data_IF_565065694341
#
_entry.id   IF_565065694341
#
_cell.length_a   1.000
_cell.length_b   1.000
_cell.length_c   1.000
_cell.angle_alpha   90.00
_cell.angle_beta   90.00
_cell.angle_gamma   90.00
#
_symmetry.space_group_name_H-M   'P 1'
#
loop_
_entity.id
_entity.type
_entity.pdbx_description
1 polymer ?
#
# COMPACT_ATOMS: atom_id res chain seq x y z
N UNK A 1 -8.95 -3.52 -8.76
CA UNK A 1 -10.17 -4.05 -8.10
C UNK A 1 -10.34 -5.42 -7.92
N UNK A 2 -10.58 -5.95 -9.65
CA UNK A 2 -10.84 -7.54 -9.64
C UNK A 2 -9.67 -7.99 -9.04
N UNK A 3 -8.01 -7.95 -9.15
CA UNK A 3 -7.28 -8.98 -9.21
C UNK A 3 -6.96 -8.95 -7.65
N UNK A 4 -7.54 -7.81 -6.67
CA UNK A 4 -7.64 -7.58 -5.22
C UNK A 4 -8.52 -8.14 -4.39
N UNK A 5 -9.96 -8.08 -5.62
CA UNK A 5 -11.13 -9.26 -5.05
C UNK A 5 -10.51 -10.67 -5.14
N UNK A 6 -9.57 -11.23 -6.49
CA UNK A 6 -9.23 -12.84 -6.28
C UNK A 6 -8.49 -13.14 -5.49
N UNK A 7 -7.48 -12.09 -5.07
CA UNK A 7 -6.94 -12.61 -4.06
C UNK A 7 -6.97 -12.70 -2.64
N UNK A 8 -8.08 -11.76 -2.22
CA UNK A 8 -8.86 -12.07 -1.10
C UNK A 8 -9.74 -13.39 -0.87
N UNK A 9 -10.61 -13.58 -2.24
CA UNK A 9 -11.54 -14.72 -2.52
C UNK A 9 -10.35 -16.04 -2.08
N UNK A 10 -9.04 -16.12 -2.99
CA UNK A 10 -8.58 -17.36 -2.47
C UNK A 10 -7.93 -17.41 -1.26
N UNK A 11 -7.99 -16.17 -0.37
CA UNK A 11 -6.77 -16.39 1.04
C UNK A 11 -8.04 -16.89 2.09
N UNK A 12 -9.20 -16.88 1.56
CA UNK A 12 -10.22 -17.08 2.91
C UNK A 12 -10.37 -18.99 2.20
N UNK A 13 -10.68 -19.21 0.53
CA UNK A 13 -11.02 -20.54 0.43
C UNK A 13 -9.49 -21.16 0.71
N UNK A 14 -8.33 -20.87 0.84
CA UNK A 14 -7.29 -21.75 1.73
C UNK A 14 -6.57 -20.79 2.83
N UNK A 15 -7.52 -20.32 3.66
CA UNK A 15 -6.76 -19.79 4.84
C UNK A 15 -7.04 -21.01 5.84
N UNK A 16 -5.55 -20.74 6.25
CA UNK A 16 -5.37 -22.13 7.59
C UNK A 16 -6.74 -22.07 9.00
N UNK A 17 -6.93 -22.88 9.70
CA UNK A 17 -7.80 -23.34 11.07
C UNK A 17 -7.41 -22.13 11.71
N UNK A 18 -6.52 -21.73 11.79
CA UNK A 18 -6.10 -20.63 13.13
C UNK A 18 -6.44 -19.38 12.37
N UNK A 19 -7.24 -18.82 11.41
CA UNK A 19 -7.42 -17.99 10.61
C UNK A 19 -6.23 -16.75 10.33
N UNK A 20 -5.45 -17.48 9.98
CA UNK A 20 -3.79 -17.43 9.29
C UNK A 20 -3.96 -17.27 7.87
N UNK A 21 -4.29 -16.17 6.71
CA UNK A 21 -4.17 -16.84 5.31
C UNK A 21 -2.74 -15.54 4.63
N UNK A 22 -2.97 -16.03 3.06
CA UNK A 22 -2.06 -14.96 2.30
C UNK A 22 -1.39 -15.60 1.29
N UNK A 23 -1.20 -14.81 0.54
CA UNK A 23 -1.06 -15.21 -0.60
C UNK A 23 0.03 -16.94 -0.62
N UNK A 24 0.64 -16.92 0.13
CA UNK A 24 1.84 -18.17 0.36
C UNK A 24 0.77 -19.72 0.87
N UNK A 25 -0.59 -19.08 1.29
CA UNK A 25 -1.26 -20.54 1.43
C UNK A 25 -1.91 -20.56 0.18
N UNK A 26 -2.38 -19.84 -0.62
CA UNK A 26 -3.46 -20.39 -2.06
C UNK A 26 -2.09 -20.82 -2.96
N UNK A 27 -1.03 -19.79 -3.05
CA UNK A 27 0.08 -20.33 -3.61
C UNK A 27 0.52 -22.23 -3.45
N UNK A 28 0.38 -22.62 -1.91
CA UNK A 28 0.66 -23.96 -1.94
C UNK A 28 0.21 -24.76 -1.75
N UNK A 29 -1.08 -24.43 -1.27
CA UNK A 29 -2.41 -25.57 -1.26
C UNK A 29 -3.34 -25.35 -2.39
N UNK A 30 -3.10 -24.04 -3.14
CA UNK A 30 -4.32 -23.84 -4.51
C UNK A 30 -3.90 -24.28 -5.34
N UNK A 31 -2.46 -24.16 -5.58
CA UNK A 31 -1.74 -24.73 -7.00
C UNK A 31 -1.73 -26.42 -6.78
N UNK A 32 -1.38 -26.93 -5.42
CA UNK A 32 -1.65 -28.18 -5.51
C UNK A 32 -2.60 -28.98 -5.91
N UNK A 33 -3.96 -28.15 -5.46
CA UNK A 33 -4.89 -28.96 -6.00
C UNK A 33 -5.22 -28.65 -7.35
N UNK A 34 -4.79 -28.26 -8.12
CA UNK A 34 -4.87 -28.43 -9.83
C UNK A 34 -3.63 -28.60 -10.07
N UNK A 35 -2.68 -29.79 -9.55
CA UNK A 35 -1.37 -30.33 -9.62
C UNK A 35 -0.43 -29.72 -9.64
N UNK A 36 0.14 -28.95 -9.73
CA UNK A 36 0.85 -27.81 -9.49
C UNK A 36 1.43 -27.88 -8.24
N UNK A 37 1.82 -28.85 -7.09
CA UNK A 37 2.36 -28.79 -5.75
C UNK A 37 3.91 -28.41 -5.37
N UNK A 38 4.45 -28.80 -6.68
CA UNK A 38 5.96 -28.72 -6.11
C UNK A 38 6.15 -26.99 -6.57
N UNK A 39 5.75 -26.15 -7.80
CA UNK A 39 6.02 -25.12 -7.96
C UNK A 39 4.55 -24.02 -7.37
N UNK A 40 3.84 -25.04 -6.70
CA UNK A 40 3.07 -24.07 -5.72
C UNK A 40 3.68 -23.50 -4.24
N UNK A 41 4.88 -24.65 -4.06
CA UNK A 41 5.43 -24.90 -2.48
C UNK A 41 6.48 -23.42 -2.65
N UNK A 42 7.20 -24.09 -4.36
CA UNK A 42 8.25 -23.22 -4.54
C UNK A 42 7.65 -21.75 -4.45
N UNK A 43 6.49 -21.39 -5.54
CA UNK A 43 6.03 -19.86 -5.27
C UNK A 43 5.85 -19.31 -3.85
N UNK A 44 5.37 -20.07 -3.04
CA UNK A 44 4.69 -19.70 -1.67
C UNK A 44 6.53 -19.36 -0.67
N UNK A 45 6.99 -20.09 -1.18
CA UNK A 45 8.67 -19.78 -0.05
C UNK A 45 8.96 -18.77 -0.60
N UNK A 46 8.89 -18.52 -2.12
CA UNK A 46 9.94 -17.59 -2.58
C UNK A 46 9.12 -16.17 -2.66
N UNK A 47 7.72 -16.32 -2.78
CA UNK A 47 6.95 -15.15 -2.51
C UNK A 47 6.97 -14.37 -0.87
N UNK A 48 7.00 -15.07 0.09
CA UNK A 48 7.16 -14.89 1.53
C UNK A 48 8.82 -14.21 1.74
N UNK A 49 9.91 -14.54 1.33
CA UNK A 49 10.64 -14.33 0.88
C UNK A 49 10.76 -13.23 0.35
N UNK A 50 10.44 -12.71 -0.80
CA UNK A 50 10.17 -11.67 -1.56
C UNK A 50 9.32 -10.55 -0.79
N UNK A 51 8.52 -11.07 0.35
CA UNK A 51 7.32 -10.15 1.18
C UNK A 51 8.32 -10.16 2.11
N UNK A 52 9.32 -10.39 3.02
CA UNK A 52 9.92 -9.73 4.06
C UNK A 52 11.06 -8.70 3.35
N UNK A 53 11.56 -9.31 2.49
CA UNK A 53 12.54 -7.80 1.80
C UNK A 53 11.90 -6.76 1.10
N UNK A 54 10.56 -6.98 0.13
CA UNK A 54 10.08 -5.67 -0.21
C UNK A 54 9.44 -5.17 1.20
N UNK A 55 9.02 -5.21 2.70
CA UNK A 55 8.91 -4.13 3.36
C UNK A 55 9.69 -4.43 4.01
N UNK A 56 10.96 -4.82 4.31
CA UNK A 56 12.49 -4.10 5.04
C UNK A 56 12.85 -3.21 4.56
N UNK A 57 13.25 -3.63 3.35
CA UNK A 57 13.86 -2.30 2.15
C UNK A 57 13.35 -1.30 1.49
N UNK A 58 11.86 -1.74 1.17
CA UNK A 58 11.10 -0.61 0.56
C UNK A 58 10.01 0.11 1.23
N UNK A 59 9.06 -0.92 1.67
CA UNK A 59 7.60 -0.05 1.81
C UNK A 59 8.14 0.44 3.07
N UNK A 60 8.17 -0.02 4.58
CA UNK A 60 8.85 0.42 5.59
C UNK A 60 9.63 1.51 5.71
N UNK A 61 10.62 1.19 4.88
CA UNK A 61 11.98 2.62 5.02
C UNK A 61 11.16 3.57 4.14
N UNK A 62 10.86 3.84 3.13
CA UNK A 62 10.15 4.56 2.55
C UNK A 62 8.96 5.25 3.25
N UNK A 63 8.07 5.05 3.71
CA UNK A 63 6.98 5.30 4.98
C UNK A 63 7.54 6.00 5.64
N UNK A 64 8.80 5.91 6.72
CA UNK A 64 9.48 5.88 7.36
C UNK A 64 10.14 7.48 7.02
N UNK A 65 10.78 7.34 5.83
CA UNK A 65 11.63 8.75 5.28
C UNK A 65 10.51 10.14 4.99
N UNK A 66 9.51 9.54 4.54
CA UNK A 66 8.52 10.46 4.32
C UNK A 66 7.51 10.76 5.28
N UNK A 67 7.91 10.42 6.52
CA UNK A 67 6.95 10.98 8.08
C UNK A 67 8.37 12.04 8.18
N UNK A 68 9.47 11.22 8.20
CA UNK A 68 10.69 12.02 8.88
C UNK A 68 11.58 13.55 8.15
N UNK A 69 10.95 13.52 6.59
CA UNK A 69 10.94 14.75 5.83
C UNK A 69 9.76 15.62 6.19
N UNK A 70 8.43 15.14 6.80
CA UNK A 70 7.93 16.34 7.28
C UNK A 70 7.93 16.79 8.86
N UNK A 71 8.41 16.01 8.94
CA UNK A 71 8.63 16.23 10.25
C UNK A 71 9.59 17.06 11.01
N UNK A 72 9.87 17.53 9.87
CA UNK A 72 10.98 19.07 10.82
C UNK A 72 10.41 19.84 11.36
N UNK A 73 8.94 20.38 11.51
CA UNK A 73 8.46 21.57 12.15
C UNK A 73 7.87 20.70 13.54
N UNK A 74 8.16 19.54 13.84
CA UNK A 74 7.40 18.28 14.85
C UNK A 74 8.25 18.32 15.28
N UNK A 75 9.22 17.80 15.28
CA UNK A 75 10.42 16.74 15.84
C UNK A 75 11.75 17.47 15.49
N UNK A 76 11.97 18.08 15.21
CA UNK A 76 13.23 18.69 14.55
C UNK A 76 14.41 17.61 14.74
N UNK A 77 15.24 17.80 14.98
CA UNK A 77 16.45 17.17 14.66
C UNK A 77 16.50 15.98 15.26
N UNK A 78 15.02 15.07 16.27
CA UNK A 78 15.01 14.47 17.05
C UNK A 78 14.33 13.05 16.27
N UNK A 79 13.07 13.41 14.90
CA UNK A 79 12.62 12.81 14.24
C UNK A 79 12.89 11.28 13.93
N UNK A 80 14.09 11.02 13.41
CA UNK A 80 14.54 9.31 13.56
C UNK A 80 14.36 8.29 14.97
N UNK A 81 14.35 9.13 15.83
CA UNK A 81 14.56 8.45 17.12
C UNK A 81 12.91 8.40 17.64
N UNK A 82 12.58 9.48 17.32
CA UNK A 82 10.88 9.26 18.11
C UNK A 82 9.98 8.63 16.77
N UNK A 83 10.00 8.40 15.70
CA UNK A 83 9.37 7.38 14.56
C UNK A 83 10.11 6.53 15.34
N UNK A 84 11.26 6.14 15.23
CA UNK A 84 11.52 4.68 15.27
C UNK A 84 10.88 3.94 16.67
N UNK A 85 11.01 4.27 18.11
CA UNK A 85 10.62 4.22 19.16
C UNK A 85 9.60 4.33 19.40
N UNK A 86 8.09 5.06 18.45
CA UNK A 86 6.88 4.80 18.43
C UNK A 86 6.17 3.86 17.85
N UNK A 87 7.19 3.36 16.40
CA UNK A 87 7.30 2.10 15.81
C UNK A 87 6.87 0.93 16.64
N UNK A 88 8.25 0.84 17.34
CA UNK A 88 8.54 -0.38 18.64
C UNK A 88 7.62 -0.37 19.30
N UNK A 89 6.94 0.95 20.11
CA UNK A 89 6.42 0.60 21.10
C UNK A 89 4.94 0.07 20.34
N UNK A 90 4.23 0.14 19.38
CA UNK A 90 3.56 -0.51 18.73
C UNK A 90 3.51 -1.58 18.55
N UNK A 91 4.98 -2.12 17.93
CA UNK A 91 4.65 -3.51 17.36
C UNK A 91 5.01 -4.36 18.62
N UNK A 92 5.66 -4.21 19.75
CA UNK A 92 5.90 -4.77 20.71
C UNK A 92 4.54 -5.54 21.18
N UNK A 93 3.43 -4.27 21.01
CA UNK A 93 1.64 -4.84 21.70
C UNK A 93 1.30 -5.94 20.43
N UNK A 94 1.96 -6.33 19.33
CA UNK A 94 1.56 -7.29 18.10
C UNK A 94 0.07 -6.68 18.07
N UNK A 95 -0.39 -7.83 17.04
CA UNK A 95 -1.82 -8.06 16.06
C UNK A 95 -2.84 -6.90 16.44
N UNK A 96 -3.30 -6.74 17.66
CA UNK A 96 -4.28 -6.27 18.84
C UNK A 96 -4.16 -4.99 18.94
N UNK A 97 -2.99 -4.33 18.79
CA UNK A 97 -2.78 -2.93 19.44
C UNK A 97 -2.94 -2.11 17.01
N UNK A 98 -1.93 -2.98 16.95
CA UNK A 98 -1.97 -2.86 15.79
C UNK A 98 -3.22 -2.25 14.42
N UNK A 99 -4.23 -3.27 14.61
CA UNK A 99 -5.82 -3.20 14.14
C UNK A 99 -5.92 -2.21 14.61
N UNK A 100 -6.10 -2.21 15.97
CA UNK A 100 -6.93 -0.85 16.61
C UNK A 100 -6.49 0.40 16.62
N UNK A 101 -5.27 0.54 16.28
CA UNK A 101 -4.34 1.99 15.70
C UNK A 101 -4.62 2.38 14.21
N UNK A 102 -4.80 1.26 13.53
CA UNK A 102 -4.84 1.40 11.49
C UNK A 102 -6.23 1.64 11.82
N UNK A 103 -7.47 0.93 12.45
CA UNK A 103 -8.75 1.31 12.15
C UNK A 103 -9.21 2.41 12.26
N UNK A 104 -8.61 2.81 13.82
CA UNK A 104 -8.86 4.23 14.44
C UNK A 104 -8.59 5.22 13.59
N UNK A 105 -7.27 5.47 13.01
CA UNK A 105 -6.52 6.61 12.12
C UNK A 105 -7.85 6.84 10.91
N UNK A 106 -7.41 5.58 9.75
CA UNK A 106 -8.23 5.51 8.31
C UNK A 106 -8.80 6.42 8.14
N UNK A 107 -10.61 6.26 9.00
CA UNK A 107 -11.31 7.39 8.60
C UNK A 107 -11.27 8.49 8.40
N UNK A 108 -10.59 8.83 9.73
CA UNK A 108 -10.40 10.69 9.95
C UNK A 108 -9.27 10.96 9.02
N UNK A 109 -8.67 10.37 8.78
CA UNK A 109 -7.20 10.86 7.39
C UNK A 109 -7.82 10.59 6.35
N UNK A 110 -8.27 10.04 5.89
CA UNK A 110 -9.33 10.39 4.88
C UNK A 110 -10.06 11.09 4.16
N UNK A 111 -10.82 11.56 5.24
CA UNK A 111 -11.65 12.71 5.12
C UNK A 111 -11.47 14.00 5.16
N UNK A 112 -10.36 13.96 6.08
CA UNK A 112 -9.75 15.12 5.99
C UNK A 112 -8.80 15.38 5.06
N UNK A 113 -8.05 14.07 4.38
CA UNK A 113 -7.24 14.90 3.00
C UNK A 113 -8.17 15.25 2.00
N UNK A 114 -9.23 13.97 2.38
CA UNK A 114 -10.08 14.69 0.80
C UNK A 114 -10.75 15.84 0.89
N UNK A 115 -11.13 15.78 1.90
CA UNK A 115 -12.01 17.24 2.36
C UNK A 115 -11.03 18.59 1.87
N UNK A 116 -9.69 18.14 2.16
CA UNK A 116 -8.72 19.56 1.85
C UNK A 116 -8.03 19.35 0.61
N UNK A 117 -8.14 18.28 -0.53
CA UNK A 117 -8.34 18.49 -1.95
C UNK A 117 -9.29 18.95 -2.62
N UNK A 118 -10.67 18.86 -2.22
CA UNK A 118 -11.71 18.91 -2.38
C UNK A 118 -11.56 21.04 -2.45
N UNK A 119 -11.27 21.18 -1.07
CA UNK A 119 -11.25 22.69 -1.13
C UNK A 119 -10.49 23.40 -1.72
N UNK A 120 -8.64 22.83 -2.07
CA UNK A 120 -8.07 23.13 -2.99
C UNK A 120 -8.44 23.79 -3.81
N UNK A 121 -9.35 22.64 -4.93
CA UNK A 121 -10.22 22.23 -6.17
C UNK A 121 -11.06 23.70 -6.24
N UNK A 122 -11.77 23.95 -5.27
CA UNK A 122 -13.05 24.79 -5.15
C UNK A 122 -12.51 26.47 -5.64
N UNK A 123 -10.85 26.44 -4.36
CA UNK A 123 -10.30 28.19 -4.85
C UNK A 123 -9.93 28.03 -6.15
N UNK A 124 -9.22 26.92 -6.86
CA UNK A 124 -8.45 27.09 -8.01
C UNK A 124 -9.70 26.66 -8.92
N UNK A 125 -10.51 26.82 -8.91
CA UNK A 125 -11.96 25.98 -10.02
C UNK A 125 -11.65 26.51 -11.30
N UNK A 126 -11.33 28.03 -11.40
CA UNK A 126 -10.84 28.39 -13.14
C UNK A 126 -10.04 27.95 -13.44
N UNK A 127 -8.67 27.14 -13.01
CA UNK A 127 -7.71 26.24 -13.59
C UNK A 127 -8.19 24.91 -13.57
N UNK A 128 -8.80 24.54 -13.33
CA UNK A 128 -9.94 23.21 -13.30
C UNK A 128 -9.97 22.07 -15.13
N UNK A 129 -10.42 23.19 -15.55
CA UNK A 129 -10.93 23.40 -16.78
C UNK A 129 -9.68 22.65 -17.49
N UNK A 130 -8.41 23.47 -17.57
CA UNK A 130 -7.30 23.31 -18.08
C UNK A 130 -6.72 22.38 -17.45
N UNK A 131 -7.03 22.28 -16.48
CA UNK A 131 -5.69 20.43 -15.71
C UNK A 131 -6.34 19.52 -15.84
N UNK A 132 -7.41 19.54 -16.04
CA UNK A 132 -8.42 18.25 -16.97
C UNK A 132 -7.90 18.27 -18.58
N UNK A 133 -7.69 19.15 -18.79
CA UNK A 133 -7.33 19.19 -20.85
C UNK A 133 -5.95 18.89 -20.81
N UNK A 134 -4.76 19.02 -19.51
CA UNK A 134 -3.69 18.53 -19.41
C UNK A 134 -3.55 17.25 -19.27
N UNK A 135 -4.07 16.52 -18.83
CA UNK A 135 -4.12 14.83 -18.23
C UNK A 135 -5.13 14.43 -19.12
N UNK A 136 -5.62 14.46 -20.07
CA UNK A 136 -6.28 14.12 -21.23
C UNK A 136 -5.30 14.21 -22.54
N UNK A 137 -5.12 15.46 -22.88
CA UNK A 137 -3.65 15.34 -23.40
C UNK A 137 -2.50 14.55 -23.09
N UNK A 138 -2.03 14.93 -22.23
CA UNK A 138 -1.23 13.97 -21.98
C UNK A 138 -0.86 12.14 -21.75
N UNK A 139 -2.12 11.72 -21.82
CA UNK A 139 -2.54 10.82 -21.69
C UNK A 139 -2.91 10.27 -23.50
N UNK A 140 -3.20 10.99 -24.15
CA UNK A 140 -3.32 10.69 -25.38
C UNK A 140 -2.18 10.75 -26.59
N UNK A 141 -1.11 12.16 -26.47
CA UNK A 141 -0.51 12.55 -27.14
C UNK A 141 0.58 11.25 -27.64
N UNK A 142 0.20 11.15 -28.32
CA UNK A 142 1.00 10.06 -29.81
C UNK A 142 2.74 10.67 -29.64
N UNK A 143 2.93 12.02 -29.65
CA UNK A 143 4.10 12.83 -30.35
C UNK A 143 5.42 12.36 -29.10
N UNK A 144 5.04 11.27 -27.94
CA UNK A 144 6.19 10.36 -27.56
C UNK A 144 6.29 9.19 -28.14
N UNK A 145 6.29 9.07 -29.39
CA UNK A 145 6.80 7.92 -30.12
C UNK A 145 8.36 7.15 -29.80
N UNK A 146 9.24 8.46 -29.51
CA UNK A 146 10.09 7.81 -28.32
C UNK A 146 10.57 7.45 -27.24
N UNK A 147 9.13 6.80 -27.10
CA UNK A 147 9.31 6.18 -25.42
C UNK A 147 8.39 7.02 -24.10
N UNK A 148 8.52 7.84 -24.55
CA UNK A 148 7.94 8.75 -22.85
C UNK A 148 6.46 8.62 -22.68
N UNK A 149 5.28 8.55 -23.69
CA UNK A 149 4.00 7.78 -22.95
C UNK A 149 4.78 7.03 -21.80
N UNK A 150 5.52 5.71 -22.60
CA UNK A 150 5.31 3.94 -22.14
C UNK A 150 5.98 4.69 -20.88
N UNK A 151 7.13 5.12 -20.70
CA UNK A 151 7.31 5.53 -19.02
C UNK A 151 6.84 6.35 -18.20
N UNK A 152 5.50 7.40 -18.85
CA UNK A 152 4.82 7.15 -17.81
C UNK A 152 4.02 6.88 -17.35
N UNK A 153 3.15 5.70 -18.40
CA UNK A 153 2.37 4.93 -17.61
C UNK A 153 2.82 3.98 -16.79
N UNK A 154 4.31 3.51 -17.11
CA UNK A 154 5.06 2.70 -16.17
C UNK A 154 5.16 3.20 -14.96
N UNK A 155 5.10 4.09 -14.61
CA UNK A 155 5.59 5.33 -13.85
C UNK A 155 4.25 5.19 -13.20
N UNK A 156 3.36 5.80 -13.18
CA UNK A 156 1.81 5.59 -12.93
C UNK A 156 0.99 3.87 -12.74
N UNK A 157 1.45 3.02 -13.40
CA UNK A 157 1.89 1.76 -12.63
C UNK A 157 2.24 1.35 -11.85
N UNK A 158 3.47 1.65 -11.79
CA UNK A 158 4.32 1.76 -10.13
C UNK A 158 3.95 2.19 -9.25
N UNK A 159 3.58 3.61 -9.58
CA UNK A 159 2.63 4.75 -8.20
C UNK A 159 1.54 3.66 -7.76
N UNK A 160 0.99 3.54 -8.76
CA UNK A 160 -0.53 2.99 -8.14
C UNK A 160 -0.78 1.53 -7.42
N UNK A 161 0.65 0.45 -8.21
CA UNK A 161 0.39 -0.41 -7.12
C UNK A 161 0.98 -0.19 -5.77
N UNK A 162 2.29 0.82 -5.71
CA UNK A 162 2.77 0.39 -4.61
C UNK A 162 1.59 1.31 -3.95
N UNK A 163 0.45 2.13 -3.89
CA UNK A 163 -0.53 3.02 -3.14
C UNK A 163 -1.69 1.62 -2.91
N UNK A 164 -1.95 1.66 -3.63
CA UNK A 164 -3.10 0.49 -3.73
C UNK A 164 -2.63 -1.13 -3.22
N UNK A 165 -1.81 -1.66 -3.49
CA UNK A 165 -1.59 -2.74 -2.87
C UNK A 165 -2.15 -4.03 -3.89
N UNK A 166 -2.99 -3.68 -4.88
CA UNK A 166 -3.27 -4.49 -6.07
C UNK A 166 -2.79 -5.67 -6.76
N UNK A 167 -3.12 -6.62 -6.40
CA UNK A 167 -1.47 -7.50 -7.13
C UNK A 167 -0.47 -8.01 -7.04
N UNK A 168 -0.14 -7.37 -5.49
CA UNK A 168 0.41 -7.96 -4.85
C UNK A 168 0.54 -8.93 -4.02
N UNK A 169 -0.46 -9.23 -3.32
CA UNK A 169 -0.72 -10.94 -2.67
C UNK A 169 -0.76 -10.48 -1.14
N UNK A 170 -0.58 -8.93 -0.97
CA UNK A 170 -0.56 -8.30 0.85
C UNK A 170 -2.03 -8.34 1.43
N UNK A 171 -3.02 -7.94 0.13
CA UNK A 171 -3.78 -7.73 0.72
C UNK A 171 -5.15 -9.39 1.50
N UNK A 172 -4.43 -10.23 0.75
CA UNK A 172 -4.77 -11.56 1.21
C UNK A 172 -4.36 -11.92 2.83
N UNK A 173 -3.32 -11.47 3.34
CA UNK A 173 -2.66 -11.23 4.51
C UNK A 173 -3.91 -10.67 5.43
N UNK A 174 -4.04 -9.09 5.45
CA UNK A 174 -4.59 -8.26 5.96
C UNK A 174 -5.92 -9.19 6.33
N UNK A 175 -6.52 -9.73 5.20
CA UNK A 175 -8.14 -10.04 4.84
C UNK A 175 -7.96 -10.87 5.48
N UNK A 176 -7.72 -12.00 5.63
CA UNK A 176 -7.03 -13.77 5.98
C UNK A 176 -7.46 -13.51 7.60
N UNK A 177 -7.45 -12.38 8.20
CA UNK A 177 -7.36 -12.04 10.21
C UNK A 177 -9.17 -11.59 10.21
N UNK A 178 -9.91 -11.11 9.13
CA UNK A 178 -11.24 -11.11 9.89
C UNK A 178 -12.68 -12.22 9.83
N UNK A 179 -13.53 -12.04 10.84
CA UNK A 179 -14.24 -12.94 11.82
C UNK A 179 -14.55 -13.46 10.92
N UNK A 180 -15.46 -12.49 9.47
CA UNK A 180 -16.56 -13.24 8.45
C UNK A 180 -16.38 -14.47 7.58
N UNK A 181 -16.73 -15.28 7.29
CA UNK A 181 -16.68 -16.76 6.96
C UNK A 181 -16.57 -16.39 5.58
N UNK A 182 -17.43 -15.55 4.98
CA UNK A 182 -17.58 -16.00 2.99
C UNK A 182 -16.83 -15.34 2.32
N UNK A 183 -16.33 -16.07 1.66
CA UNK A 183 -15.05 -15.05 0.91
C UNK A 183 -15.27 -13.82 -0.01
N UNK A 184 -16.53 -13.85 -0.74
CA UNK A 184 -16.79 -13.14 -1.55
C UNK A 184 -17.53 -11.71 -0.94
N UNK A 185 -18.16 -11.80 -0.01
CA UNK A 185 -18.61 -10.45 0.70
C UNK A 185 -17.01 -9.81 1.48
N UNK A 186 -16.11 -10.81 2.15
CA UNK A 186 -14.78 -9.94 1.91
C UNK A 186 -14.19 -9.38 0.99
N UNK A 187 -14.06 -10.07 -0.06
CA UNK A 187 -13.37 -10.03 -1.19
C UNK A 187 -14.27 -8.70 -2.05
N UNK A 188 -15.88 -8.26 -1.65
CA UNK A 188 -16.16 -7.06 -2.24
C UNK A 188 -15.67 -5.96 -1.44
N UNK A 189 -15.75 -6.17 -0.06
CA UNK A 189 -15.29 -5.18 0.76
C UNK A 189 -13.70 -4.65 0.52
N UNK A 190 -13.01 -5.65 -0.27
CA UNK A 190 -11.61 -5.53 -0.41
C UNK A 190 -11.17 -4.43 -1.56
N UNK A 191 -12.29 -4.75 -2.54
CA UNK A 191 -12.58 -4.29 -4.03
C UNK A 191 -12.22 -2.41 -3.91
N UNK A 192 -13.43 -2.28 -2.60
CA UNK A 192 -13.39 -0.88 -2.38
C UNK A 192 -12.11 -0.20 -2.10
N UNK A 193 -10.99 -0.50 -1.37
CA UNK A 193 -9.68 0.03 -1.32
C UNK A 193 -9.04 0.70 -2.15
N UNK A 194 -9.11 -0.14 -3.54
CA UNK A 194 -8.32 0.90 -4.78
C UNK A 194 -9.28 1.82 -4.91
N UNK A 195 -10.72 1.66 -4.89
CA UNK A 195 -11.41 2.54 -5.76
C UNK A 195 -11.37 4.07 -4.64
N UNK A 196 -11.10 4.08 -3.24
CA UNK A 196 -10.77 4.89 -2.68
C UNK A 196 -9.58 5.39 -2.25
N UNK A 197 -8.41 4.98 -2.62
CA UNK A 197 -6.82 4.99 -2.32
C UNK A 197 -6.29 5.30 -4.00
N UNK A 198 -7.01 4.76 -5.00
CA UNK A 198 -6.31 5.62 -6.67
C UNK A 198 -7.05 5.96 -7.10
N UNK A 199 -8.74 5.81 -7.25
CA UNK A 199 -9.52 6.54 -8.29
C UNK A 199 -10.20 8.06 -7.31
N UNK A 200 -10.25 8.10 -6.18
CA UNK A 200 -10.89 9.15 -5.27
C UNK A 200 -9.14 10.01 -4.84
N UNK A 201 -8.51 9.17 -4.13
CA UNK A 201 -7.52 9.79 -3.25
C UNK A 201 -6.66 10.18 -4.16
N UNK A 202 -5.66 9.71 -4.93
CA UNK A 202 -4.63 9.97 -6.14
C UNK A 202 -5.04 10.48 -7.44
N UNK A 203 -6.07 10.53 -6.85
CA UNK A 203 -6.79 11.34 -8.79
C UNK A 203 -6.78 12.98 -8.16
N UNK A 204 -7.19 13.18 -6.85
CA UNK A 204 -7.83 14.40 -6.32
C UNK A 204 -6.58 14.99 -6.15
N UNK A 205 -5.46 14.03 -5.43
CA UNK A 205 -3.82 14.94 -5.26
C UNK A 205 -3.33 15.24 -6.49
N UNK A 206 -3.47 14.85 -7.74
CA UNK A 206 -2.81 14.50 -9.21
C UNK A 206 -3.34 16.15 -9.49
N UNK A 207 -4.84 16.13 -9.31
CA UNK A 207 -5.50 17.54 -9.50
C UNK A 207 -5.07 18.50 -9.43
N UNK A 208 -5.05 18.44 -7.68
CA UNK A 208 -4.24 19.19 -7.06
C UNK A 208 -2.95 20.02 -7.50
N UNK A 209 -1.82 18.88 -7.49
CA UNK A 209 -0.70 18.79 -8.20
C UNK A 209 -0.96 19.81 -9.56
N UNK A 210 -1.54 19.77 -10.66
CA UNK A 210 -2.05 20.56 -11.90
C UNK A 210 -2.25 21.43 -11.64
N UNK A 211 -3.14 21.96 -11.13
CA UNK A 211 -4.10 22.95 -10.84
C UNK A 211 -3.52 24.22 -10.01
N UNK A 212 -1.88 23.87 -9.33
CA UNK A 212 -1.46 25.08 -8.61
C UNK A 212 -0.08 24.96 -9.54
N UNK A 213 0.09 24.38 -10.71
CA UNK A 213 1.25 24.60 -11.76
C UNK A 213 2.24 23.87 -10.92
N UNK A 214 2.62 23.07 -9.81
CA UNK A 214 3.58 22.02 -9.52
C UNK A 214 3.98 21.20 -10.03
N UNK A 215 3.33 20.48 -11.46
CA UNK A 215 3.63 19.41 -11.99
C UNK A 215 5.40 19.96 -13.14
N UNK A 216 4.96 21.24 -12.87
CA UNK A 216 6.16 21.83 -13.87
C UNK A 216 7.84 21.93 -13.05
N UNK A 217 7.64 21.54 -11.87
CA UNK A 217 8.84 21.56 -11.00
C UNK A 217 9.88 20.38 -10.99
N UNK A 218 11.09 20.06 -10.71
CA UNK A 218 11.80 19.04 -10.74
C UNK A 218 11.40 17.91 -9.30
N UNK A 219 10.90 18.17 -8.82
CA UNK A 219 10.56 17.46 -7.53
C UNK A 219 8.80 16.67 -7.57
N UNK A 220 8.15 16.33 -8.67
CA UNK A 220 7.25 15.87 -8.25
C UNK A 220 7.21 14.27 -7.87
N UNK A 221 6.41 14.42 -6.68
CA UNK A 221 6.44 13.42 -6.08
C UNK A 221 6.83 13.15 -4.34
N UNK A 222 7.75 14.11 -4.07
CA UNK A 222 8.14 14.87 -3.02
C UNK A 222 6.79 15.20 -1.87
N UNK A 223 6.51 14.40 -0.78
CA UNK A 223 5.74 15.17 -0.04
C UNK A 223 6.11 16.58 0.41
N UNK A 224 6.87 16.86 0.57
CA UNK A 224 7.37 18.52 1.21
C UNK A 224 6.85 19.54 -0.18
N UNK A 225 6.82 18.80 -1.15
CA UNK A 225 5.94 20.02 -2.44
C UNK A 225 4.29 19.70 -2.01
N UNK A 226 3.75 18.64 -1.78
CA UNK A 226 2.32 18.67 -1.74
C UNK A 226 2.00 19.11 -0.18
N UNK A 227 3.04 19.59 0.97
CA UNK A 227 3.00 20.36 2.24
C UNK A 227 3.26 21.90 1.54
N UNK A 228 3.89 22.37 0.54
CA UNK A 228 4.09 23.28 -0.04
C UNK A 228 2.76 23.92 -0.58
N UNK A 229 2.58 23.13 -1.22
CA UNK A 229 0.94 23.78 -2.04
C UNK A 229 -0.05 23.99 -0.99
N UNK A 230 -0.56 23.77 0.21
CA UNK A 230 -0.84 23.86 1.04
C UNK A 230 -0.63 24.95 2.22
N UNK A 231 0.47 25.55 1.72
CA UNK A 231 1.31 26.34 2.79
C UNK A 231 0.49 27.99 2.19
N UNK A 232 0.16 27.75 0.69
CA UNK A 232 -0.39 29.30 0.64
C UNK A 232 -1.63 29.58 0.93
N UNK A 233 -2.32 28.32 0.51
CA UNK A 233 -3.67 28.27 1.23
C UNK A 233 -4.17 28.45 2.66
N UNK A 234 -3.59 27.47 3.21
CA UNK A 234 -3.86 27.43 4.66
C UNK A 234 -2.72 26.82 5.12
N UNK A 235 -2.21 28.28 5.58
CA UNK A 235 -0.59 28.04 6.02
C UNK A 235 -0.52 26.93 7.80
N UNK A 236 -1.73 27.39 8.41
CA UNK A 236 -1.39 26.54 9.72
C UNK A 236 -1.65 24.98 9.88
N UNK A 237 -2.85 24.84 8.61
CA UNK A 237 -2.92 23.60 8.09
C UNK A 237 -1.39 22.67 7.54
N UNK A 238 -0.68 23.79 6.91
CA UNK A 238 0.24 22.85 6.09
C UNK A 238 1.50 22.60 7.13
N UNK A 239 1.42 23.68 8.32
CA UNK A 239 2.63 23.68 9.24
C UNK A 239 2.27 22.76 10.42
N UNK A 240 1.34 22.35 10.63
CA UNK A 240 0.69 21.60 11.81
C UNK A 240 -0.21 20.19 11.75
N UNK A 241 -1.09 20.37 11.00
CA UNK A 241 -2.49 19.32 10.50
C UNK A 241 -1.71 18.26 9.43
N UNK A 242 -1.10 18.64 8.34
CA UNK A 242 -0.57 17.94 7.01
C UNK A 242 0.57 16.96 7.79
N UNK A 243 1.46 17.43 8.56
CA UNK A 243 2.41 16.55 9.05
C UNK A 243 1.58 15.67 9.83
N UNK A 244 0.65 15.93 10.54
CA UNK A 244 0.58 15.11 11.82
C UNK A 244 -0.39 13.98 10.46
N UNK A 245 -1.43 14.52 9.67
CA UNK A 245 -2.52 13.48 9.21
C UNK A 245 -1.02 12.55 8.43
N UNK A 246 0.12 12.85 7.47
CA UNK A 246 1.14 12.12 7.08
C UNK A 246 1.25 11.36 7.77
N UNK A 247 2.02 11.94 9.31
CA UNK A 247 2.40 10.71 10.15
C UNK A 247 1.55 9.93 10.43
N UNK A 248 0.30 10.48 10.83
CA UNK A 248 -0.59 8.65 10.97
C UNK A 248 -1.23 8.11 9.65
N UNK A 249 -1.10 8.30 8.36
CA UNK A 249 -1.07 7.63 7.17
C UNK A 249 0.27 6.60 7.36
N UNK A 250 1.54 7.05 7.42
CA UNK A 250 2.45 6.07 6.78
C UNK A 250 3.07 5.25 8.17
N UNK A 251 2.79 6.08 9.29
CA UNK A 251 2.60 5.40 10.64
C UNK A 251 1.78 3.88 10.59
N UNK A 252 0.20 4.32 10.24
CA UNK A 252 -0.85 3.16 10.22
C UNK A 252 -0.37 2.25 8.62
N UNK A 253 0.77 2.34 7.84
CA UNK A 253 0.97 1.32 6.56
C UNK A 253 2.62 0.63 7.64
N UNK A 254 3.15 1.51 8.60
CA UNK A 254 4.44 1.05 8.47
C UNK A 254 4.08 -0.32 9.80
N UNK A 255 2.75 0.26 10.72
CA UNK A 255 2.29 -0.65 11.21
C UNK A 255 1.68 -2.34 10.38
N UNK A 256 0.86 -2.04 9.31
CA UNK A 256 0.55 -3.29 8.20
C UNK A 256 1.45 -3.99 8.21
N UNK A 257 2.85 -3.11 7.25
CA UNK A 257 3.22 -3.96 6.74
C UNK A 257 4.32 -4.90 7.80
N UNK A 258 4.63 -4.06 9.17
CA UNK A 258 5.34 -5.08 10.25
C UNK A 258 3.95 -6.54 10.34
N UNK A 259 3.33 -6.25 10.54
CA UNK A 259 2.38 -7.38 10.48
C UNK A 259 2.28 -8.77 9.24
N UNK A 260 2.05 -8.02 8.13
CA UNK A 260 2.56 -8.84 7.11
C UNK A 260 4.09 -9.84 7.21
N UNK A 261 5.34 -9.23 7.66
CA UNK A 261 6.09 -9.75 7.89
C UNK A 261 5.97 -10.45 8.96
N UNK A 262 5.61 -10.35 10.10
CA UNK A 262 5.02 -11.34 11.04
C UNK A 262 4.25 -12.80 10.40
N UNK A 263 3.60 -12.37 9.74
CA UNK A 263 2.90 -13.88 9.30
C UNK A 263 3.74 -14.36 8.57
N UNK A 264 4.28 -14.04 7.23
CA UNK A 264 5.37 -14.56 6.69
C UNK A 264 6.95 -15.59 7.49
N UNK A 265 6.90 -14.97 8.57
CA UNK A 265 8.08 -15.30 8.89
C UNK A 265 7.47 -16.81 10.42
N UNK A 266 6.24 -16.41 10.63
CA UNK A 266 5.57 -17.45 10.73
C UNK A 266 4.60 -18.72 9.97
N UNK A 267 5.23 -18.17 8.70
CA UNK A 267 4.71 -19.04 7.42
C UNK A 267 6.24 -19.68 7.48
N UNK A 268 7.21 -19.06 7.87
CA UNK A 268 8.46 -20.04 6.85
C UNK A 268 9.03 -20.59 7.97
N UNK A 269 9.16 -20.22 9.09
CA UNK A 269 9.69 -20.88 10.70
C UNK A 269 8.77 -21.47 11.59
N UNK A 270 7.53 -20.75 11.82
CA UNK A 270 6.71 -21.75 12.56
C UNK A 270 7.17 -21.06 13.93
N UNK A 271 7.95 -20.62 14.07
CA UNK A 271 8.77 -20.10 15.18
C UNK A 271 8.22 -18.74 15.45
N UNK A 272 7.49 -18.58 17.41
CA UNK A 272 7.35 -17.02 17.11
C UNK A 272 8.68 -16.25 17.79
N UNK A 273 9.61 -17.26 18.70
CA UNK A 273 11.09 -16.59 18.76
C UNK A 273 11.65 -15.86 17.77
N UNK A 274 11.24 -16.00 16.41
CA UNK A 274 11.73 -15.30 15.63
C UNK A 274 11.66 -13.62 15.25
N UNK A 275 10.32 -13.41 15.78
CA UNK A 275 9.42 -12.32 15.71
C UNK A 275 10.59 -10.95 16.63
N UNK A 276 11.08 -11.30 17.42
CA UNK A 276 11.40 -9.90 18.51
C UNK A 276 13.21 -9.83 17.37
N UNK A 277 13.67 -10.49 17.38
CA UNK A 277 15.02 -10.26 16.42
C UNK A 277 14.47 -9.34 15.10
N UNK A 278 13.50 -10.08 14.64
CA UNK A 278 13.08 -9.38 13.45
C UNK A 278 12.51 -7.80 13.37
N UNK A 279 11.52 -7.23 14.48
CA UNK A 279 11.17 -6.58 15.15
C UNK A 279 12.30 -5.35 15.30
N UNK A 280 13.23 -5.69 16.11
CA UNK A 280 14.93 -5.50 15.94
C UNK A 280 15.07 -4.72 14.88
N UNK A 281 15.33 -5.70 14.15
CA UNK A 281 15.69 -5.03 12.58
C UNK A 281 14.89 -4.38 11.74
N UNK A 282 13.55 -4.18 11.69
CA UNK A 282 12.57 -3.41 11.21
C UNK A 282 13.20 -2.08 12.11
N UNK A 283 12.80 -1.65 13.20
CA UNK A 283 13.39 -0.79 13.84
C UNK A 283 14.50 -0.01 13.55
N UNK A 284 15.22 -0.87 13.54
CA UNK A 284 16.97 -0.30 12.96
C UNK A 284 16.57 0.43 11.78
N UNK A 285 15.74 -0.83 10.33
CA UNK A 285 15.75 0.13 8.97
C UNK A 285 15.31 1.42 9.26
N UNK A 286 14.24 1.40 9.72
CA UNK A 286 13.31 2.91 9.78
C UNK A 286 14.35 3.99 10.56
N UNK A 287 15.27 3.53 11.33
CA UNK A 287 15.56 4.68 12.14
C UNK A 287 17.05 5.18 11.05
N UNK A 288 17.45 4.53 10.29
CA UNK A 288 18.42 4.50 9.09
C UNK A 288 17.79 5.40 8.28
N UNK A 289 16.29 4.75 7.71
CA UNK A 289 15.79 5.55 6.71
C UNK A 289 15.10 7.00 7.05
N UNK A 290 14.83 7.22 8.26
CA UNK A 290 14.82 8.61 8.70
C UNK A 290 16.11 9.44 7.96
N UNK A 291 17.21 8.93 8.87
CA UNK A 291 18.22 9.90 8.61
C UNK A 291 18.70 9.84 7.36
N UNK A 292 18.43 9.27 6.42
CA UNK A 292 18.79 9.15 5.00
C UNK A 292 18.03 10.64 4.14
N UNK A 293 18.90 11.20 3.07
CA UNK A 293 18.43 12.43 2.37
C UNK A 293 17.56 12.03 1.03
N UNK A 294 18.27 10.50 0.84
CA UNK A 294 18.22 9.92 -0.89
C UNK A 294 16.75 9.42 -0.61
N UNK A 295 15.64 10.45 -0.84
CA UNK A 295 14.17 9.82 -0.88
C UNK A 295 13.81 8.99 -2.55
N UNK A 296 15.08 9.42 -3.06
CA UNK A 296 14.26 8.93 -4.65
C UNK A 296 14.87 7.26 -4.49
N UNK A 297 16.57 7.25 -4.27
CA UNK A 297 16.42 5.89 -4.22
C UNK A 297 15.51 4.61 -2.94
N UNK A 298 15.23 5.23 -2.21
CA UNK A 298 14.31 4.23 -1.84
C UNK A 298 13.22 3.95 -1.94
N UNK A 299 12.78 5.05 -2.54
CA UNK A 299 11.32 4.96 -3.55
C UNK A 299 11.59 4.08 -4.74
N UNK A 300 12.66 4.18 -5.13
CA UNK A 300 12.68 3.28 -6.84
C UNK A 300 12.77 2.09 -5.85
N UNK A 301 13.38 1.57 -4.89
CA UNK A 301 14.15 0.21 -4.31
C UNK A 301 12.46 -0.41 -3.81
N UNK A 302 11.54 0.52 -2.85
CA UNK A 302 10.24 -0.09 -3.26
C UNK A 302 9.64 -0.27 -3.97
N UNK A 303 9.46 0.59 -5.35
CA UNK A 303 8.70 0.31 -6.36
C UNK A 303 8.82 -1.15 -6.76
N UNK A 304 10.32 -0.98 -6.85
CA UNK A 304 10.99 -2.34 -7.56
C UNK A 304 10.74 -3.70 -6.77
N UNK A 305 10.77 -3.18 -5.65
CA UNK A 305 10.29 -4.42 -4.82
C UNK A 305 8.65 -5.12 -4.89
N UNK A 306 8.04 -4.31 -4.63
CA UNK A 306 6.37 -4.04 -4.44
C UNK A 306 6.37 -4.63 -5.94
N UNK A 307 6.82 -4.49 -6.98
CA UNK A 307 6.85 -5.35 -8.37
C UNK A 307 7.04 -6.56 -8.36
N UNK A 308 8.28 -6.63 -7.78
CA UNK A 308 8.74 -8.34 -7.81
C UNK A 308 7.68 -9.39 -7.15
N UNK A 309 7.12 -8.73 -6.13
CA UNK A 309 6.26 -9.37 -5.18
C UNK A 309 4.39 -9.90 -5.85
N UNK A 310 4.69 -8.82 -7.14
CA UNK A 310 3.34 -8.65 -7.76
C UNK A 310 3.66 -10.13 -8.78
N UNK A 311 4.73 -10.38 -9.36
CA UNK A 311 4.96 -11.53 -10.69
C UNK A 311 4.37 -12.72 -10.19
N UNK A 312 4.96 -13.50 -8.72
CA UNK A 312 4.44 -14.70 -8.35
C UNK A 312 2.96 -14.80 -8.08
N UNK A 313 2.68 -13.88 -7.42
CA UNK A 313 1.02 -13.40 -7.36
C UNK A 313 0.47 -13.33 -8.58
N UNK A 314 0.45 -13.05 -9.30
CA UNK A 314 -0.24 -12.11 -10.14
C UNK A 314 -0.20 -14.01 -11.28
N UNK A 315 0.51 -14.89 -11.18
CA UNK A 315 0.62 -16.25 -11.74
C UNK A 315 -0.05 -16.93 -11.32
N UNK A 316 0.00 -17.07 -9.93
CA UNK A 316 -0.89 -17.77 -8.88
C UNK A 316 -2.26 -17.56 -9.48
N UNK A 317 -2.49 -16.53 -8.96
CA UNK A 317 -3.92 -16.19 -9.31
C UNK A 317 -4.62 -16.25 -10.81
N UNK A 318 -3.64 -16.27 -11.59
CA UNK A 318 -4.36 -16.90 -12.97
C UNK A 318 -4.68 -17.99 -13.17
N UNK A 319 -3.65 -19.02 -12.95
CA UNK A 319 -3.82 -20.18 -12.43
C UNK A 319 -4.94 -20.52 -11.89
N UNK A 320 -5.32 -20.04 -10.52
CA UNK A 320 -6.13 -20.52 -9.69
C UNK A 320 -7.82 -19.72 -9.81
N UNK A 321 -7.68 -19.23 -11.48
CA UNK A 321 -8.94 -18.50 -11.68
C UNK A 321 -10.63 -19.21 -11.93
N UNK A 322 -10.33 -20.40 -11.85
CA UNK A 322 -11.16 -21.39 -11.88
C UNK A 322 -11.95 -21.65 -10.74
N UNK A 323 -10.75 -21.61 -9.74
CA UNK A 323 -11.36 -21.57 -8.53
C UNK A 323 -12.21 -20.17 -7.89
N UNK A 324 -12.09 -19.10 -8.05
CA UNK A 324 -12.69 -17.93 -8.20
C UNK A 324 -13.53 -18.03 -8.78
N UNK A 325 -13.96 -17.86 -10.05
CA UNK A 325 -15.19 -18.46 -10.38
C UNK A 325 -16.34 -19.24 -10.23
N UNK A 326 -15.78 -21.17 -9.70
CA UNK A 326 -16.58 -21.26 -8.83
C UNK A 326 -17.12 -21.03 -7.34
N UNK A 327 -15.90 -20.02 -6.84
CA UNK A 327 -16.54 -19.65 -5.46
C UNK A 327 -17.62 -18.95 -5.87
N UNK A 328 -17.53 -18.01 -6.80
CA UNK A 328 -18.47 -17.00 -7.28
C UNK A 328 -19.83 -17.50 -7.58
N UNK A 329 -19.61 -18.25 -8.64
CA UNK A 329 -21.39 -19.27 -8.88
C UNK A 329 -21.69 -19.78 -7.55
N UNK A 330 -21.01 -20.81 -6.91
CA UNK A 330 -20.97 -21.46 -5.52
C UNK A 330 -21.99 -20.43 -4.34
N UNK A 331 -21.75 -18.89 -4.65
CA UNK A 331 -21.94 -17.92 -3.62
C UNK A 331 -23.67 -17.62 -4.31
N UNK A 332 -23.54 -17.07 -5.56
CA UNK A 332 -24.83 -16.71 -5.97
C UNK A 332 -26.19 -18.44 -5.99
N UNK A 333 -25.75 -19.13 -6.71
CA UNK A 333 -26.45 -20.89 -6.24
C UNK A 333 -26.94 -20.75 -4.79
N UNK A 334 -25.76 -20.40 -3.84
CA UNK A 334 -26.43 -20.62 -2.46
C UNK A 334 -27.73 -19.64 -2.03
N UNK A 335 -27.28 -18.14 -2.89
CA UNK A 335 -28.81 -17.53 -2.22
C UNK A 335 -29.64 -17.28 -3.68
N UNK A 336 -29.96 -18.50 -4.33
CA UNK A 336 -30.76 -18.51 -5.18
C UNK A 336 -31.20 -17.13 -6.31
N UNK A 337 -30.08 -16.99 -6.79
CA UNK A 337 -29.76 -15.76 -7.84
C UNK A 337 -29.37 -16.10 -9.46
#
# INVERSE_FOLDING_TARGET
MSIKFAEVVLAFTYRSENATGGAFYYMKYGLAKIGFAKTGRFLAFTYAIMLLIAMILGGIPFQANQIAALSNNLFEYNASIIISLLVFIVILGGIKRIAFVSTSLAPIMIVLYMGMCIYLICVNRSNLLDALSIIFQDIFNKSAIGGGVLSGLIAGVRRSVFANEAGTGTAAIAHSSVKEEDPIKVGCVAMIAPLIDTILISFLTGIVIIITGMHSTDNVGDITLISSLFSTALPLFSKLVFPLMMFSFAFSTIIAYCYYCEVALLYLFGSKKILIPFQILIVVSVYISCMSKNIEFISYLGDSLFMCLMIPNAVAIYLLRREVLNTIDSYYNSKGY
#
